data_IF_842212288186
#
_entry.id   IF_842212288186
#
_cell.length_a   1.000
_cell.length_b   1.000
_cell.length_c   1.000
_cell.angle_alpha   90.00
_cell.angle_beta   90.00
_cell.angle_gamma   90.00
#
_symmetry.space_group_name_H-M   'P 1'
#
loop_
_entity.id
_entity.type
_entity.pdbx_description
1 polymer ?
#
# COMPACT_ATOMS: atom_id res chain seq x y z
N UNK A 1 36.23 -68.34 30.29
CA UNK A 1 37.52 -66.98 29.79
C UNK A 1 36.37 -65.80 29.25
N UNK A 2 35.94 -64.86 29.98
CA UNK A 2 35.22 -63.71 29.54
C UNK A 2 35.59 -62.75 28.78
N UNK A 3 34.66 -62.10 27.56
CA UNK A 3 35.56 -61.32 26.99
C UNK A 3 34.35 -59.97 26.75
N UNK A 4 34.36 -59.00 27.91
CA UNK A 4 33.95 -58.21 28.01
C UNK A 4 33.77 -56.85 26.79
N UNK A 5 33.23 -56.73 25.68
CA UNK A 5 33.05 -55.63 25.02
C UNK A 5 33.04 -54.08 25.25
N UNK A 6 33.65 -53.17 24.99
CA UNK A 6 34.12 -52.07 25.60
C UNK A 6 33.38 -51.00 24.80
N UNK A 7 31.70 -50.45 25.50
CA UNK A 7 31.31 -49.56 24.70
C UNK A 7 32.20 -47.97 24.65
N UNK A 8 32.17 -47.80 23.54
CA UNK A 8 32.34 -46.36 22.75
C UNK A 8 31.51 -45.76 23.09
N UNK A 9 30.97 -44.81 23.91
CA UNK A 9 30.49 -43.59 23.74
C UNK A 9 30.98 -42.13 23.14
N UNK A 10 30.12 -42.29 21.57
CA UNK A 10 30.68 -41.24 20.65
C UNK A 10 29.51 -40.02 20.96
N UNK A 11 30.61 -39.36 21.69
CA UNK A 11 29.14 -37.99 22.04
C UNK A 11 29.79 -37.29 20.57
N UNK A 12 28.47 -37.22 19.89
CA UNK A 12 28.12 -36.33 18.96
C UNK A 12 27.94 -34.49 19.43
N UNK A 13 29.38 -34.04 19.11
CA UNK A 13 28.62 -32.32 19.44
C UNK A 13 27.87 -32.43 18.56
N UNK A 14 26.68 -31.81 18.27
CA UNK A 14 26.13 -30.87 17.20
C UNK A 14 26.28 -29.50 17.69
N UNK A 15 26.83 -28.87 17.28
CA UNK A 15 27.39 -28.01 17.22
C UNK A 15 25.86 -27.11 16.65
N UNK A 16 25.30 -26.30 17.25
CA UNK A 16 24.29 -25.29 16.25
C UNK A 16 24.91 -23.94 15.78
N UNK A 17 25.23 -24.50 14.60
CA UNK A 17 25.38 -23.30 13.69
C UNK A 17 24.51 -22.19 13.68
N UNK A 18 23.83 -21.70 14.57
CA UNK A 18 23.30 -20.26 14.47
C UNK A 18 23.57 -19.40 13.01
N UNK A 19 23.48 -19.62 12.03
CA UNK A 19 23.63 -18.66 11.01
C UNK A 19 22.81 -17.47 11.31
N UNK A 20 23.32 -16.36 11.29
CA UNK A 20 22.72 -15.12 11.84
C UNK A 20 22.08 -14.89 10.26
N UNK A 21 20.54 -15.00 10.34
CA UNK A 21 19.49 -14.29 9.78
C UNK A 21 19.72 -13.57 8.58
N UNK A 22 20.66 -13.42 7.58
CA UNK A 22 20.99 -12.35 6.90
C UNK A 22 19.62 -11.53 6.53
N UNK A 23 19.44 -10.35 7.30
CA UNK A 23 17.99 -9.23 6.54
C UNK A 23 17.99 -9.59 5.29
N UNK A 24 16.81 -9.56 4.45
CA UNK A 24 17.01 -9.93 3.02
C UNK A 24 17.18 -8.72 2.81
N UNK A 25 18.11 -7.99 1.51
CA UNK A 25 18.30 -6.94 0.81
C UNK A 25 17.02 -6.77 0.30
N UNK A 26 16.18 -5.52 1.11
CA UNK A 26 14.83 -5.17 0.62
C UNK A 26 14.09 -4.23 1.86
N UNK A 27 14.49 -4.59 2.98
CA UNK A 27 13.50 -4.58 4.23
C UNK A 27 13.85 -2.89 5.05
N UNK A 28 14.63 -2.31 4.29
CA UNK A 28 14.55 -0.47 4.44
C UNK A 28 13.06 -0.68 3.96
N UNK A 29 12.49 0.37 4.99
CA UNK A 29 11.53 1.25 5.20
C UNK A 29 11.32 2.22 4.13
N UNK A 30 10.14 2.12 3.06
CA UNK A 30 9.74 2.76 2.25
C UNK A 30 9.91 4.33 2.75
N UNK A 31 10.63 5.02 2.30
CA UNK A 31 10.19 7.08 2.90
C UNK A 31 9.15 7.55 2.39
N UNK A 32 7.99 7.43 2.46
CA UNK A 32 7.60 8.33 1.58
C UNK A 32 7.16 9.64 1.34
N UNK A 33 8.13 10.16 2.31
CA UNK A 33 8.44 11.58 1.83
C UNK A 33 9.47 12.12 1.45
N UNK A 34 9.93 10.74 0.44
CA UNK A 34 11.51 11.25 -0.21
C UNK A 34 10.67 12.32 -1.59
N UNK A 35 11.54 13.57 -1.37
CA UNK A 35 11.89 14.60 -2.47
C UNK A 35 12.18 14.72 -3.73
N UNK A 36 12.25 13.41 -4.55
CA UNK A 36 12.73 13.43 -5.70
C UNK A 36 11.77 14.47 -7.02
N UNK A 37 12.03 14.40 -8.28
CA UNK A 37 11.01 15.46 -8.45
C UNK A 37 9.43 14.79 -9.39
N UNK A 38 10.04 13.23 -9.55
CA UNK A 38 8.88 13.21 -10.09
C UNK A 38 7.80 12.41 -8.95
N UNK A 39 7.82 12.47 -7.55
CA UNK A 39 7.17 12.29 -6.48
C UNK A 39 6.75 13.63 -6.26
N UNK A 40 7.22 14.36 -6.42
CA UNK A 40 7.09 15.47 -5.86
C UNK A 40 5.65 16.21 -7.03
N UNK A 41 5.80 16.46 -8.84
CA UNK A 41 5.33 16.92 -9.28
C UNK A 41 4.06 16.26 -9.10
N UNK A 42 3.94 14.49 -8.65
CA UNK A 42 2.89 13.34 -8.87
C UNK A 42 1.95 13.43 -7.31
N UNK A 43 2.43 14.28 -6.70
CA UNK A 43 2.16 14.26 -5.21
C UNK A 43 1.46 16.00 -5.43
N UNK A 44 2.03 17.03 -5.77
CA UNK A 44 0.86 17.73 -6.33
C UNK A 44 -0.01 17.80 -7.23
N UNK A 45 -0.34 17.05 -8.10
CA UNK A 45 -1.25 16.33 -9.04
C UNK A 45 -2.42 16.00 -7.72
N UNK A 46 -2.06 15.22 -6.82
CA UNK A 46 -2.82 14.64 -5.91
C UNK A 46 -3.77 15.91 -5.45
N UNK A 47 -3.21 16.72 -4.61
CA UNK A 47 -3.51 17.56 -4.16
C UNK A 47 -4.28 18.43 -4.33
N UNK A 48 -3.55 19.02 -5.70
CA UNK A 48 -4.94 19.73 -6.30
C UNK A 48 -6.11 18.95 -6.81
N UNK A 49 -6.38 17.83 -7.00
CA UNK A 49 -7.80 17.65 -7.35
C UNK A 49 -8.08 17.25 -6.35
N UNK A 50 -7.50 17.12 -4.57
CA UNK A 50 -8.56 16.60 -3.72
C UNK A 50 -9.21 17.89 -3.45
N UNK A 51 -9.35 18.70 -3.72
CA UNK A 51 -10.24 19.76 -3.34
C UNK A 51 -11.64 19.73 -4.13
N UNK A 52 -11.39 19.28 -5.37
CA UNK A 52 -12.84 19.02 -5.99
C UNK A 52 -13.26 17.21 -6.05
N UNK A 53 -12.55 16.28 -4.88
CA UNK A 53 -13.21 15.14 -4.81
C UNK A 53 -13.65 15.16 -3.63
N UNK A 54 -13.34 15.96 -2.88
CA UNK A 54 -13.97 16.08 -1.37
C UNK A 54 -15.51 16.15 -1.09
N UNK A 55 -16.00 16.80 -1.93
CA UNK A 55 -17.85 17.35 -2.22
C UNK A 55 -17.97 15.56 -2.50
N UNK A 56 -17.55 14.80 -3.24
CA UNK A 56 -17.83 13.75 -3.59
C UNK A 56 -17.52 12.54 -2.47
N UNK A 57 -16.83 12.71 -1.73
CA UNK A 57 -16.35 11.79 -0.79
C UNK A 57 -17.61 11.65 0.65
N UNK A 58 -17.92 13.35 0.56
CA UNK A 58 -19.06 13.65 1.71
C UNK A 58 -19.92 13.31 1.23
N UNK A 59 -20.47 13.45 -0.14
CA UNK A 59 -21.40 12.96 -0.28
C UNK A 59 -21.90 11.52 -0.18
N UNK A 60 -20.95 11.16 -0.16
CA UNK A 60 -20.60 9.33 0.01
C UNK A 60 -20.84 8.47 -1.50
N UNK A 61 -20.60 9.65 -2.34
CA UNK A 61 -20.34 8.96 -4.13
C UNK A 61 -19.63 8.29 -4.00
N UNK A 62 -17.98 8.55 -3.56
CA UNK A 62 -17.11 7.61 -3.94
C UNK A 62 -16.18 7.32 -2.88
N UNK A 63 -15.47 6.43 -2.74
CA UNK A 63 -14.80 5.69 -1.62
C UNK A 63 -13.37 5.35 -1.84
N UNK A 64 -12.77 5.15 -0.65
CA UNK A 64 -11.11 4.47 -0.83
C UNK A 64 -11.10 3.03 -0.96
N UNK A 65 -10.86 2.15 -2.32
CA UNK A 65 -10.99 1.04 -2.43
C UNK A 65 -9.85 0.34 -1.71
N UNK A 66 -9.70 -1.06 -1.32
CA UNK A 66 -8.97 -1.87 -0.13
C UNK A 66 -7.09 -1.68 -1.52
N UNK A 67 -7.26 -1.98 -2.82
CA UNK A 67 -6.25 -1.33 -3.38
C UNK A 67 -5.96 0.05 -3.43
N UNK A 68 -5.86 1.05 -2.23
CA UNK A 68 -5.47 2.41 -2.51
C UNK A 68 -6.43 3.34 -3.80
N UNK A 69 -6.98 2.66 -4.68
CA UNK A 69 -7.68 3.61 -5.73
C UNK A 69 -9.27 3.51 -5.28
N UNK A 70 -9.00 5.21 -5.66
CA UNK A 70 -10.78 5.45 -5.71
C UNK A 70 -11.68 5.05 -6.48
N UNK A 71 -13.19 4.97 -5.90
CA UNK A 71 -14.07 3.87 -6.72
C UNK A 71 -15.61 4.27 -6.47
N UNK A 72 -16.19 4.65 -7.43
CA UNK A 72 -17.53 5.36 -8.01
C UNK A 72 -18.09 4.24 -6.93
N UNK A 73 -18.86 4.91 -5.62
CA UNK A 73 -19.72 3.36 -5.19
C UNK A 73 -21.40 4.08 -4.89
N UNK A 74 -21.29 4.97 -5.22
CA UNK A 74 -23.18 5.23 -5.37
C UNK A 74 -23.55 6.46 -5.99
N UNK A 75 -23.33 6.18 -7.46
CA UNK A 75 -24.01 7.31 -8.26
C UNK A 75 -25.46 7.70 -8.20
N UNK A 76 -26.29 7.09 -7.39
CA UNK A 76 -27.68 7.35 -7.50
C UNK A 76 -28.69 8.36 -6.99
N UNK A 77 -27.13 9.73 -6.61
CA UNK A 77 -27.73 10.68 -6.11
C UNK A 77 -26.80 11.75 -7.00
N UNK A 78 -26.69 11.36 -8.16
CA UNK A 78 -25.73 12.06 -8.65
C UNK A 78 -26.72 12.93 -10.29
N UNK A 79 -27.15 13.07 -11.02
CA UNK A 79 -27.52 13.78 -12.32
C UNK A 79 -26.23 13.31 -12.85
N UNK A 80 -26.84 13.28 -14.67
CA UNK A 80 -25.33 12.98 -15.65
C UNK A 80 -24.38 13.89 -15.66
N UNK A 81 -24.35 15.02 -15.51
CA UNK A 81 -23.51 16.42 -15.66
C UNK A 81 -22.40 16.05 -14.06
N UNK A 82 -22.71 15.78 -12.98
CA UNK A 82 -21.98 15.11 -11.85
C UNK A 82 -21.56 13.98 -12.27
N UNK A 83 -22.07 12.99 -12.52
CA UNK A 83 -21.74 11.42 -12.44
C UNK A 83 -20.39 11.66 -13.31
N UNK A 84 -20.35 12.11 -14.67
CA UNK A 84 -19.88 12.35 -15.76
C UNK A 84 -18.20 13.22 -14.97
N UNK A 85 -18.10 14.12 -14.30
CA UNK A 85 -17.33 14.83 -13.40
C UNK A 85 -16.61 13.93 -12.31
N UNK A 86 -17.66 13.74 -11.83
CA UNK A 86 -16.91 12.56 -10.47
C UNK A 86 -16.19 11.35 -11.36
N UNK A 87 -16.57 10.63 -12.46
CA UNK A 87 -15.73 9.37 -13.35
C UNK A 87 -14.80 10.09 -14.09
N UNK A 88 -14.35 11.05 -14.62
CA UNK A 88 -13.18 11.81 -14.96
C UNK A 88 -12.22 12.44 -14.15
N UNK A 89 -12.69 13.16 -12.63
CA UNK A 89 -11.64 13.10 -11.58
C UNK A 89 -11.09 11.69 -11.09
N UNK A 90 -11.86 10.59 -10.79
CA UNK A 90 -11.55 9.19 -10.79
C UNK A 90 -10.43 8.66 -12.07
N UNK A 91 -10.94 9.19 -12.89
CA UNK A 91 -9.99 8.50 -14.31
C UNK A 91 -8.21 9.22 -14.40
N UNK A 92 -8.53 10.51 -13.50
CA UNK A 92 -7.18 11.23 -13.35
C UNK A 92 -6.14 10.87 -12.48
N UNK A 93 -7.54 10.37 -11.36
CA UNK A 93 -6.67 10.09 -9.65
C UNK A 93 -5.87 8.99 -9.86
N UNK A 94 -6.59 7.77 -10.31
CA UNK A 94 -6.01 6.69 -10.29
C UNK A 94 -4.81 6.17 -11.11
N UNK A 95 -4.53 7.02 -11.95
CA UNK A 95 -2.95 6.70 -12.69
C UNK A 95 -2.55 7.54 -12.08
N UNK A 96 -2.74 9.27 -11.25
CA UNK A 96 -1.43 9.60 -10.91
C UNK A 96 -1.41 8.80 -9.24
N UNK A 97 -2.24 8.04 -8.70
CA UNK A 97 -1.84 7.36 -7.67
C UNK A 97 -0.70 6.34 -7.98
N UNK A 98 -0.97 5.40 -8.63
CA UNK A 98 -0.03 4.50 -9.67
C UNK A 98 1.10 5.13 -9.80
N UNK A 99 0.72 6.36 -10.13
CA UNK A 99 2.30 6.52 -10.97
C UNK A 99 3.47 7.54 -9.72
N UNK A 100 2.33 7.39 -8.42
CA UNK A 100 3.44 7.97 -7.05
C UNK A 100 4.06 6.73 -6.72
N UNK A 101 3.25 6.04 -6.65
CA UNK A 101 3.53 4.03 -6.45
C UNK A 101 4.87 3.35 -6.99
N UNK A 102 4.70 4.06 -8.27
CA UNK A 102 6.06 3.29 -9.12
C UNK A 102 7.58 4.72 -8.73
N UNK A 103 6.97 6.09 -8.95
CA UNK A 103 7.87 7.01 -8.70
C UNK A 103 8.70 6.52 -6.81
N UNK A 104 7.92 6.27 -6.07
CA UNK A 104 8.30 5.73 -4.74
C UNK A 104 9.63 4.15 -4.51
N UNK A 105 8.73 3.92 -5.38
CA UNK A 105 9.58 2.29 -5.91
C UNK A 105 10.78 2.79 -6.51
N UNK A 106 11.37 3.41 -7.86
CA UNK A 106 12.07 4.14 -8.33
C UNK A 106 13.34 4.28 -7.58
N UNK A 107 12.37 5.66 -6.54
CA UNK A 107 13.56 6.47 -5.66
C UNK A 107 14.12 5.29 -4.18
N UNK A 108 13.78 4.43 -4.38
CA UNK A 108 14.55 3.20 -3.20
C UNK A 108 14.83 1.50 -4.09
N UNK A 109 15.12 2.14 -5.43
CA UNK A 109 15.97 0.83 -5.88
C UNK A 109 15.42 0.07 -7.18
N UNK A 110 14.23 0.82 -7.39
CA UNK A 110 13.71 0.86 -8.50
C UNK A 110 12.18 -0.80 -8.45
N UNK A 111 12.02 -1.23 -9.66
CA UNK A 111 10.70 -1.86 -9.61
C UNK A 111 10.76 -2.91 -8.92
N UNK A 112 11.94 -3.51 -8.73
CA UNK A 112 11.63 -4.91 -6.98
C UNK A 112 11.44 -4.20 -5.94
N UNK A 113 11.23 -2.92 -5.29
CA UNK A 113 10.60 -2.59 -4.41
C UNK A 113 9.37 -2.05 -4.68
N UNK A 114 8.78 -1.73 -5.68
CA UNK A 114 7.24 -1.97 -6.10
C UNK A 114 5.94 -1.84 -4.91
N UNK A 115 6.14 -3.69 -4.52
CA UNK A 115 5.20 -4.28 -3.39
C UNK A 115 5.43 -3.18 -2.54
N UNK A 116 6.51 -3.26 -1.75
CA UNK A 116 6.62 -2.39 -0.79
C UNK A 116 6.09 -1.10 -0.59
N UNK A 117 6.71 -0.44 -1.73
CA UNK A 117 6.41 0.99 -2.08
C UNK A 117 4.35 1.41 -1.90
N UNK A 118 4.20 0.19 -3.11
CA UNK A 118 2.63 0.32 -2.89
C UNK A 118 1.99 -0.28 -1.72
N UNK A 119 2.10 -1.13 -0.87
CA UNK A 119 1.74 -1.60 0.18
C UNK A 119 1.98 -0.11 1.63
N UNK A 120 2.94 0.78 1.59
CA UNK A 120 3.22 1.56 2.57
C UNK A 120 2.70 2.66 2.42
N UNK A 121 2.40 2.68 0.42
CA UNK A 121 1.47 4.17 0.13
C UNK A 121 -0.23 4.02 0.61
N UNK A 122 -0.43 2.63 0.25
CA UNK A 122 -1.71 2.15 0.41
C UNK A 122 -2.12 2.47 2.18
N UNK A 123 -1.13 1.94 3.08
CA UNK A 123 -1.85 2.09 4.77
C UNK A 123 -1.63 4.10 4.78
N UNK A 124 -0.71 4.02 3.59
CA UNK A 124 -0.68 6.29 4.30
C UNK A 124 -1.92 6.45 3.61
N UNK A 125 -2.50 6.22 2.83
CA UNK A 125 -3.74 6.87 1.96
C UNK A 125 -5.21 6.38 2.90
N UNK A 126 -5.18 4.93 3.69
CA UNK A 126 -6.28 4.72 4.72
C UNK A 126 -6.34 5.14 5.58
N UNK A 127 -4.82 5.63 6.30
CA UNK A 127 -5.06 6.24 7.58
C UNK A 127 -5.44 7.99 7.32
N UNK A 128 -4.87 8.27 6.33
CA UNK A 128 -5.03 10.30 6.19
C UNK A 128 -6.32 10.18 5.32
N UNK A 129 -7.31 9.26 5.42
CA UNK A 129 -8.55 9.25 4.91
C UNK A 129 -9.68 9.59 6.17
N UNK A 130 -10.36 10.49 5.94
CA UNK A 130 -10.92 11.44 6.92
C UNK A 130 -12.22 10.11 7.57
N UNK A 131 -12.33 10.17 8.70
CA UNK A 131 -13.61 9.35 9.59
C UNK A 131 -14.69 9.63 8.23
N UNK A 132 -15.92 9.14 9.07
CA UNK A 132 -17.25 9.19 8.54
C UNK A 132 -17.02 8.90 6.23
N UNK A 133 -15.96 8.97 6.12
CA UNK A 133 -15.94 9.24 4.51
C UNK A 133 -15.98 7.14 4.29
N UNK A 134 -16.16 6.73 2.82
CA UNK A 134 -16.77 5.44 2.94
C UNK A 134 -15.02 4.76 2.29
N UNK A 135 -15.17 3.36 2.73
CA UNK A 135 -13.64 2.94 2.68
C UNK A 135 -14.18 1.19 2.33
N UNK A 136 -13.36 0.61 1.47
CA UNK A 136 -13.95 -0.61 0.87
C UNK A 136 -12.61 -1.48 1.29
N UNK A 137 -13.49 -2.88 2.22
CA UNK A 137 -12.55 -3.83 2.34
C UNK A 137 -12.03 -4.86 1.32
N UNK A 138 -11.40 -6.13 1.89
CA UNK A 138 -10.70 -7.18 0.79
C UNK A 138 -11.84 -7.98 0.37
N UNK A 139 -12.95 -7.42 1.05
CA UNK A 139 -14.14 -8.60 0.04
C UNK A 139 -15.25 -7.56 -0.27
N UNK A 140 -14.76 -6.46 -0.33
CA UNK A 140 -15.76 -5.72 -1.48
C UNK A 140 -16.46 -5.18 -0.79
N UNK A 141 -16.35 -4.92 0.70
CA UNK A 141 -18.07 -4.76 1.49
C UNK A 141 -16.94 -3.06 1.83
N UNK A 142 -18.20 -2.10 1.65
CA UNK A 142 -18.36 -0.96 2.12
C UNK A 142 -18.49 -0.41 3.13
N UNK A 143 -17.79 0.64 4.52
CA UNK A 143 -18.58 0.45 5.47
C UNK A 143 -17.37 2.23 5.60
N UNK A 144 -18.10 2.49 6.40
CA UNK A 144 -17.56 4.19 6.68
C UNK A 144 -16.51 4.37 7.67
N UNK A 145 -15.39 5.04 7.86
CA UNK A 145 -14.09 5.27 8.32
C UNK A 145 -14.67 5.53 9.43
N UNK A 146 -14.34 4.98 10.68
CA UNK A 146 -14.50 5.81 12.03
C UNK A 146 -13.71 6.78 12.23
#
# INVERSE_FOLDING_TARGET
>A
MQIRPLHLLLLALLSLFSWPARAAPGSEAINLDIGTPPVIVVKHSLAQRTSRLVRFYDAGVIGLGHDGMIKLRDASRLNLAQRQIAEKLIDNENPDRNSLIYALAEAHGGQSTEPAARQAQIRRWHEQFRSGWWVEDTQGNWSRKP
#
